data_IF_877534846935
#
_entry.id   IF_877534846935
#
_cell.length_a   1.000
_cell.length_b   1.000
_cell.length_c   1.000
_cell.angle_alpha   90.00
_cell.angle_beta   90.00
_cell.angle_gamma   90.00
#
_symmetry.space_group_name_H-M   'P 1'
#
loop_
_entity.id
_entity.type
_entity.pdbx_description
1 polymer ?
#
# COMPACT_ATOMS: atom_id res chain seq x y z
N UNK A 1 9.42 6.88 -19.98
CA UNK A 1 8.73 5.37 -20.47
C UNK A 1 7.98 5.23 -19.70
N UNK A 2 6.96 5.39 -20.11
CA UNK A 2 5.46 4.57 -20.02
C UNK A 2 4.30 5.40 -20.74
N UNK A 3 3.53 4.70 -21.16
CA UNK A 3 3.55 3.30 -21.51
C UNK A 3 4.19 1.77 -22.08
N UNK A 4 4.82 2.94 -22.85
CA UNK A 4 6.17 2.41 -24.00
C UNK A 4 7.11 3.37 -24.03
N UNK A 5 8.77 2.84 -24.74
CA UNK A 5 9.69 3.60 -24.98
C UNK A 5 9.23 4.97 -25.83
N UNK A 6 9.54 6.32 -25.52
CA UNK A 6 9.25 7.82 -26.11
C UNK A 6 10.34 8.00 -26.40
N UNK A 7 11.36 7.16 -26.71
CA UNK A 7 13.18 7.57 -26.83
C UNK A 7 13.61 8.81 -26.65
N UNK A 8 14.73 9.33 -26.59
CA UNK A 8 15.40 10.58 -25.98
C UNK A 8 14.87 12.07 -26.19
N UNK A 9 14.09 12.43 -24.86
CA UNK A 9 13.41 14.02 -24.77
C UNK A 9 14.35 14.14 -23.36
N UNK A 10 13.20 15.68 -23.49
CA UNK A 10 13.62 16.54 -22.21
C UNK A 10 12.43 16.21 -21.32
N UNK A 11 11.98 16.58 -20.09
CA UNK A 11 11.36 16.41 -19.31
C UNK A 11 11.26 17.37 -18.46
N UNK A 12 10.35 18.49 -18.28
CA UNK A 12 9.61 19.66 -17.54
C UNK A 12 8.96 19.27 -16.32
N UNK A 13 8.73 19.32 -15.31
CA UNK A 13 8.20 19.01 -14.02
C UNK A 13 8.23 19.97 -12.97
N UNK A 14 7.29 20.49 -12.87
CA UNK A 14 6.39 21.68 -11.64
C UNK A 14 6.15 20.74 -10.20
N UNK A 15 6.81 21.23 -9.24
CA UNK A 15 6.03 20.24 -8.06
C UNK A 15 6.07 18.66 -8.66
N UNK A 16 5.10 18.29 -8.23
CA UNK A 16 4.88 16.46 -8.31
C UNK A 16 3.77 16.85 -9.61
N UNK A 17 4.39 17.24 -10.52
CA UNK A 17 3.29 17.13 -12.07
C UNK A 17 4.64 17.18 -13.23
N UNK A 18 4.31 16.63 -13.92
CA UNK A 18 5.19 16.20 -15.28
C UNK A 18 4.40 17.20 -16.09
N UNK A 19 5.01 18.83 -16.43
CA UNK A 19 3.95 19.45 -17.45
C UNK A 19 4.74 19.15 -18.60
N UNK A 20 5.47 18.81 -18.88
CA UNK A 20 6.15 18.71 -20.56
C UNK A 20 6.94 17.70 -20.89
N UNK A 21 6.46 17.05 -21.82
CA UNK A 21 7.31 15.85 -22.65
C UNK A 21 7.70 16.71 -24.04
N UNK A 22 9.02 16.72 -24.59
CA UNK A 22 9.23 17.29 -26.04
C UNK A 22 10.45 16.51 -25.97
N UNK A 23 10.56 16.68 -27.64
CA UNK A 23 12.03 16.27 -28.25
C UNK A 23 13.34 17.32 -27.68
N UNK A 24 12.88 18.65 -27.43
CA UNK A 24 13.53 19.21 -26.78
C UNK A 24 12.68 20.39 -26.13
N UNK A 25 13.23 20.54 -25.12
CA UNK A 25 12.57 22.13 -24.18
C UNK A 25 13.54 23.00 -24.67
N UNK A 26 12.79 23.68 -25.44
CA UNK A 26 13.73 25.42 -25.45
C UNK A 26 12.91 26.43 -24.72
N UNK A 27 13.81 27.20 -24.41
CA UNK A 27 13.22 28.57 -23.46
C UNK A 27 14.19 29.17 -22.67
N UNK A 28 14.17 30.58 -22.26
CA UNK A 28 14.67 31.57 -21.46
C UNK A 28 13.22 30.88 -20.05
N UNK A 29 15.05 30.05 -19.06
CA UNK A 29 13.99 29.76 -17.62
C UNK A 29 14.85 30.58 -17.07
N UNK A 30 15.81 31.59 -17.23
CA UNK A 30 16.97 32.07 -16.42
C UNK A 30 16.12 33.32 -15.20
N UNK A 31 15.03 33.70 -15.08
CA UNK A 31 14.23 34.30 -14.44
C UNK A 31 13.76 33.53 -13.57
N UNK A 32 13.54 32.16 -13.75
CA UNK A 32 12.64 30.81 -13.03
C UNK A 32 14.03 30.31 -12.17
N UNK A 33 13.62 29.91 -11.21
CA UNK A 33 14.40 28.66 -10.09
C UNK A 33 14.69 27.48 -10.78
N UNK A 34 14.79 26.98 -11.83
CA UNK A 34 14.90 25.96 -12.52
C UNK A 34 16.26 24.86 -12.19
N UNK A 35 16.25 23.40 -11.54
CA UNK A 35 17.17 22.66 -11.57
C UNK A 35 17.47 21.79 -12.48
N UNK A 36 18.03 21.96 -13.17
CA UNK A 36 18.22 21.44 -14.51
C UNK A 36 19.19 19.75 -13.94
N UNK A 37 18.66 18.88 -14.42
CA UNK A 37 19.22 17.37 -14.41
C UNK A 37 19.69 16.55 -15.54
N UNK A 38 21.23 16.60 -16.19
CA UNK A 38 21.17 15.90 -16.69
C UNK A 38 21.45 14.38 -16.67
N UNK A 39 20.48 13.55 -17.41
CA UNK A 39 19.84 12.14 -17.66
C UNK A 39 20.70 11.44 -18.61
N UNK A 40 21.73 11.84 -19.36
CA UNK A 40 22.14 11.18 -20.38
C UNK A 40 22.77 9.72 -20.46
N UNK A 41 22.35 9.05 -21.40
CA UNK A 41 22.49 7.63 -21.06
C UNK A 41 21.53 6.90 -19.75
N UNK A 42 20.58 7.79 -19.03
CA UNK A 42 19.64 6.72 -18.02
C UNK A 42 18.43 6.58 -18.99
N UNK A 43 17.50 5.86 -18.34
CA UNK A 43 16.08 6.04 -18.45
C UNK A 43 15.55 6.14 -17.48
N UNK A 44 14.32 7.25 -17.64
CA UNK A 44 13.56 8.08 -16.71
C UNK A 44 12.17 6.87 -17.37
N UNK A 45 11.44 5.99 -15.59
CA UNK A 45 10.34 5.86 -15.90
C UNK A 45 9.64 6.59 -14.30
N UNK A 46 8.72 5.94 -14.36
CA UNK A 46 7.77 5.90 -13.14
C UNK A 46 8.12 5.47 -12.25
N UNK A 47 7.92 5.79 -10.60
CA UNK A 47 8.33 5.80 -9.82
C UNK A 47 7.46 4.55 -9.33
N UNK A 48 8.60 3.23 -8.60
CA UNK A 48 7.80 2.16 -8.41
C UNK A 48 6.71 2.12 -7.37
N UNK A 49 5.82 1.11 -7.01
CA UNK A 49 4.74 0.78 -6.08
C UNK A 49 5.38 -0.17 -5.38
N UNK A 50 5.32 -0.18 -4.16
CA UNK A 50 5.83 -1.65 -3.31
C UNK A 50 4.26 -1.52 -2.22
N UNK A 51 3.01 -2.24 -2.79
CA UNK A 51 2.22 -2.77 -1.98
C UNK A 51 2.20 -3.79 -0.85
N UNK A 52 3.14 -3.99 -0.26
CA UNK A 52 3.04 -4.16 0.84
C UNK A 52 4.30 -4.13 2.18
N UNK A 53 4.55 -2.89 2.38
CA UNK A 53 5.19 -2.53 3.48
C UNK A 53 4.61 -2.17 5.09
N UNK A 54 5.66 -2.94 5.41
CA UNK A 54 5.48 -2.65 7.39
C UNK A 54 6.01 -1.57 7.75
N UNK A 55 5.20 -0.34 7.73
CA UNK A 55 6.33 1.11 7.67
C UNK A 55 6.34 1.35 9.07
N UNK A 56 5.47 0.40 10.28
CA UNK A 56 5.93 0.34 11.88
C UNK A 56 6.57 -0.98 12.30
N UNK A 57 7.33 -1.38 11.22
CA UNK A 57 7.98 -2.36 11.66
C UNK A 57 7.49 -4.10 11.23
N UNK A 58 8.31 -4.90 11.65
CA UNK A 58 7.55 -6.24 11.77
C UNK A 58 8.55 -7.02 12.69
N UNK A 59 8.41 -8.17 12.27
CA UNK A 59 8.43 -9.19 13.39
C UNK A 59 8.63 -9.44 14.78
N UNK A 60 8.98 -9.77 15.83
CA UNK A 60 8.81 -10.37 17.30
C UNK A 60 8.23 -11.73 17.30
N UNK A 61 7.76 -12.50 16.46
CA UNK A 61 7.39 -13.16 16.61
C UNK A 61 8.34 -14.75 17.22
N UNK A 62 9.62 -14.41 16.90
CA UNK A 62 10.74 -14.61 18.49
C UNK A 62 11.28 -14.22 19.78
N UNK A 63 10.23 -13.27 19.59
CA UNK A 63 10.05 -12.33 21.32
C UNK A 63 10.35 -10.98 21.14
N UNK A 64 10.69 -9.99 21.66
CA UNK A 64 10.93 -8.52 21.69
C UNK A 64 11.97 -8.38 21.31
N UNK A 65 12.68 -9.00 20.87
CA UNK A 65 14.43 -8.85 20.62
C UNK A 65 14.32 -9.25 18.93
N UNK A 66 13.83 -9.43 18.39
CA UNK A 66 13.39 -9.98 17.24
C UNK A 66 12.60 -9.00 16.33
N UNK A 67 11.89 -7.91 17.09
CA UNK A 67 11.03 -6.44 16.45
C UNK A 67 12.29 -5.49 15.69
N UNK A 68 11.67 -5.63 14.30
CA UNK A 68 12.40 -4.56 13.05
C UNK A 68 12.12 -3.20 13.77
N UNK A 69 12.96 -2.27 13.28
CA UNK A 69 12.06 -0.68 13.77
C UNK A 69 11.41 -0.49 12.55
N UNK A 70 10.80 0.77 12.65
CA UNK A 70 9.55 1.66 12.16
C UNK A 70 10.80 1.87 10.45
N UNK A 71 10.03 1.85 9.58
CA UNK A 71 10.67 2.25 8.01
C UNK A 71 10.89 3.70 8.21
N UNK A 72 12.06 4.27 7.44
CA UNK A 72 12.84 5.64 7.29
C UNK A 72 12.80 5.95 6.04
N UNK A 73 12.15 6.70 5.34
CA UNK A 73 11.73 6.89 3.97
C UNK A 73 13.15 7.14 3.07
N UNK A 74 14.15 7.64 3.37
CA UNK A 74 15.59 6.95 2.81
C UNK A 74 15.83 5.52 2.44
N UNK A 75 15.11 4.75 3.41
CA UNK A 75 14.89 3.00 3.26
C UNK A 75 14.26 2.85 1.45
N UNK A 76 12.99 3.63 1.62
CA UNK A 76 11.98 3.54 0.63
C UNK A 76 12.93 4.36 -0.54
N UNK A 77 12.93 5.26 -0.87
CA UNK A 77 13.23 5.88 -2.10
C UNK A 77 14.10 6.02 -2.81
N UNK A 78 15.38 5.50 -1.81
CA UNK A 78 16.93 4.51 -2.51
C UNK A 78 16.41 3.45 -3.54
N UNK A 79 15.76 2.19 -3.75
CA UNK A 79 15.17 2.04 -4.19
C UNK A 79 14.10 1.90 -5.23
N UNK A 80 14.03 3.56 -5.88
CA UNK A 80 13.31 4.23 -6.21
C UNK A 80 11.75 3.77 -6.21
N UNK A 81 11.23 3.86 -4.86
CA UNK A 81 9.81 3.41 -4.57
C UNK A 81 9.44 4.97 -4.11
N UNK A 82 8.17 5.58 -5.01
CA UNK A 82 7.37 6.61 -4.60
C UNK A 82 6.17 6.28 -4.33
N UNK A 83 5.81 5.34 -4.20
CA UNK A 83 4.00 4.80 -3.69
C UNK A 83 4.54 3.98 -3.12
N UNK A 84 3.87 4.13 -1.72
CA UNK A 84 3.81 2.36 -0.74
C UNK A 84 2.42 2.39 -0.42
N UNK A 85 1.81 0.94 -0.22
CA UNK A 85 0.33 0.73 0.58
C UNK A 85 0.90 0.19 1.94
N UNK A 86 1.25 1.00 2.99
CA UNK A 86 1.22 0.36 4.15
C UNK A 86 -0.02 -0.69 5.13
N UNK A 87 0.60 -1.31 5.39
CA UNK A 87 -0.34 -2.46 6.21
C UNK A 87 0.60 -3.40 7.70
N UNK A 88 -0.19 -3.79 8.54
CA UNK A 88 0.41 -4.85 9.49
C UNK A 88 1.19 -6.06 9.47
N UNK A 89 1.73 -6.26 9.80
CA UNK A 89 2.51 -8.08 9.99
C UNK A 89 1.72 -8.45 11.17
N UNK A 90 1.92 -9.72 11.56
CA UNK A 90 1.53 -10.61 12.51
C UNK A 90 0.70 -10.02 13.80
N UNK A 91 1.47 -9.24 14.45
CA UNK A 91 1.27 -8.20 15.45
C UNK A 91 0.63 -6.85 14.98
N UNK A 92 -0.60 -6.93 16.03
CA UNK A 92 -1.94 -5.69 15.64
C UNK A 92 -1.88 -5.02 16.96
N UNK A 93 -1.49 -6.01 17.87
CA UNK A 93 -1.39 -5.74 19.27
C UNK A 93 -0.60 -4.74 19.57
N UNK A 94 0.81 -5.09 19.66
CA UNK A 94 1.90 -4.16 20.26
C UNK A 94 2.27 -2.81 18.83
N UNK A 95 2.08 -3.13 18.00
CA UNK A 95 1.83 -2.30 16.74
C UNK A 95 0.25 -2.09 16.24
N UNK A 96 -0.31 -1.23 16.96
CA UNK A 96 -1.54 -0.87 16.59
C UNK A 96 -1.96 -0.17 15.49
N UNK A 97 -3.05 -0.18 15.04
CA UNK A 97 -4.04 0.72 13.82
C UNK A 97 -3.69 2.28 13.37
N UNK A 98 -3.75 3.11 15.16
CA UNK A 98 -3.55 4.23 14.93
C UNK A 98 -1.61 4.42 14.54
N UNK A 99 -0.80 3.88 14.97
CA UNK A 99 -0.10 4.14 15.19
C UNK A 99 0.59 3.55 13.33
N UNK A 100 0.27 2.76 12.71
CA UNK A 100 0.13 2.71 11.46
C UNK A 100 -0.32 3.91 10.25
N UNK A 101 -1.40 4.42 11.00
CA UNK A 101 -2.40 5.32 10.28
C UNK A 101 -1.01 7.23 10.39
N UNK A 102 -0.70 6.65 11.70
CA UNK A 102 0.28 8.26 11.64
C UNK A 102 1.14 7.99 10.85
N UNK A 103 1.98 6.88 10.63
CA UNK A 103 3.17 6.47 10.40
C UNK A 103 3.02 6.75 8.45
N UNK A 104 1.43 6.23 7.88
CA UNK A 104 1.43 6.47 6.65
C UNK A 104 1.67 8.07 6.31
N UNK A 105 0.77 8.77 7.64
CA UNK A 105 0.18 10.18 7.21
C UNK A 105 2.03 10.59 7.13
N UNK A 106 2.65 10.50 7.88
CA UNK A 106 4.05 11.11 8.14
C UNK A 106 4.88 10.77 6.93
N UNK A 107 5.31 9.55 6.32
CA UNK A 107 5.64 9.47 5.44
C UNK A 107 5.17 9.92 3.76
N UNK A 108 4.23 10.24 3.77
CA UNK A 108 3.61 11.49 3.21
C UNK A 108 4.04 12.81 2.76
N UNK A 109 3.73 13.37 3.93
CA UNK A 109 4.43 14.81 4.51
C UNK A 109 5.66 14.70 3.91
N UNK A 110 6.48 13.35 4.59
CA UNK A 110 7.47 13.30 3.93
C UNK A 110 7.97 13.78 2.27
N UNK A 111 7.05 12.91 1.44
CA UNK A 111 7.05 13.05 -0.03
C UNK A 111 6.78 12.21 -1.05
N UNK A 112 6.27 10.97 -0.25
CA UNK A 112 5.69 10.20 -0.82
C UNK A 112 4.27 9.66 -0.93
N UNK A 113 4.35 9.12 -2.28
CA UNK A 113 2.11 8.93 -1.86
C UNK A 113 2.23 7.78 -0.90
N UNK A 114 1.49 7.63 -0.10
CA UNK A 114 1.55 6.38 0.98
C UNK A 114 -0.30 6.01 1.15
N UNK A 115 -0.78 4.80 0.91
CA UNK A 115 -1.95 4.36 1.36
C UNK A 115 -2.01 3.26 2.12
N UNK A 116 -2.69 2.71 2.67
CA UNK A 116 -2.58 1.94 4.21
C UNK A 116 -3.80 0.77 3.49
N UNK A 117 -3.77 0.08 4.55
CA UNK A 117 -5.10 -1.07 4.69
C UNK A 117 -4.98 -1.20 6.01
N UNK A 118 -6.48 -1.06 6.78
CA UNK A 118 -7.31 -1.68 7.59
C UNK A 118 -6.97 -3.24 8.00
N UNK A 119 -6.94 -3.78 9.19
CA UNK A 119 -6.82 -4.76 9.61
C UNK A 119 -5.39 -5.40 10.02
N UNK A 120 -5.36 -6.46 10.35
CA UNK A 120 -4.17 -7.40 10.08
C UNK A 120 -4.09 -8.85 10.66
N UNK A 121 -3.09 -9.81 11.00
CA UNK A 121 -3.38 -11.06 10.50
C UNK A 121 -4.94 -11.50 11.94
N UNK A 122 -5.15 -10.69 12.59
CA UNK A 122 -6.25 -10.81 13.42
C UNK A 122 -7.45 -10.78 12.76
N UNK A 123 -8.55 -11.64 13.41
CA UNK A 123 -10.20 -11.30 13.15
C UNK A 123 -10.61 -11.30 14.77
N UNK A 124 -11.52 -10.74 14.96
CA UNK A 124 -12.03 -9.04 14.05
C UNK A 124 -10.84 -8.27 13.68
N UNK A 125 -11.35 -7.72 12.91
CA UNK A 125 -10.19 -6.94 12.38
C UNK A 125 -9.77 -5.66 12.83
N UNK A 126 -8.92 -4.92 13.30
CA UNK A 126 -8.25 -3.82 14.23
C UNK A 126 -8.48 -2.29 12.70
N UNK A 127 -9.62 -1.62 13.63
CA UNK A 127 -9.94 -0.84 12.50
C UNK A 127 -9.94 0.66 13.45
N UNK A 128 -9.98 1.59 12.54
CA UNK A 128 -9.73 2.85 13.20
C UNK A 128 -11.52 3.49 13.40
N UNK A 129 -11.93 3.39 12.90
CA UNK A 129 -13.51 3.70 13.26
C UNK A 129 -14.49 2.54 13.87
N UNK A 130 -14.22 1.66 14.09
CA UNK A 130 -14.95 0.25 14.63
C UNK A 130 -15.44 -0.72 13.34
N UNK A 131 -15.40 -0.59 12.38
CA UNK A 131 -15.54 -1.37 11.44
C UNK A 131 -14.91 -1.13 9.91
N UNK A 132 -14.49 -2.22 9.03
CA UNK A 132 -13.69 -1.96 7.74
C UNK A 132 -14.42 -1.16 6.77
N UNK A 133 -15.37 -1.37 6.99
CA UNK A 133 -16.52 -0.59 5.94
C UNK A 133 -16.21 0.87 6.42
N UNK A 134 -16.28 1.11 7.59
CA UNK A 134 -16.46 2.95 8.17
C UNK A 134 -15.01 3.19 7.61
N UNK A 135 -13.69 2.65 8.11
CA UNK A 135 -12.37 2.36 8.03
C UNK A 135 -12.42 3.75 6.25
N UNK A 136 -12.86 2.47 5.27
CA UNK A 136 -12.94 2.61 3.53
C UNK A 136 -13.40 3.85 3.35
N UNK A 137 -15.02 4.14 4.04
CA UNK A 137 -15.42 5.43 3.29
C UNK A 137 -14.87 6.24 4.07
N UNK A 138 -14.90 6.79 5.54
CA UNK A 138 -14.25 7.80 6.16
C UNK A 138 -12.91 8.33 5.97
N UNK A 139 -11.86 6.87 5.98
CA UNK A 139 -10.46 7.16 5.81
C UNK A 139 -9.74 7.27 4.59
N UNK A 140 -9.46 8.50 4.12
CA UNK A 140 -8.60 8.87 2.79
C UNK A 140 -7.48 8.03 2.55
N UNK A 141 -6.73 7.72 3.26
CA UNK A 141 -5.47 6.89 3.30
C UNK A 141 -5.81 5.03 3.28
N UNK A 142 -7.12 4.59 3.80
CA UNK A 142 -7.80 3.12 3.70
C UNK A 142 -7.84 3.07 2.09
N UNK A 143 -7.54 2.22 1.81
CA UNK A 143 -7.80 1.83 0.30
C UNK A 143 -7.90 -0.18 0.09
N UNK A 144 -8.24 -0.33 1.57
CA UNK A 144 -8.41 -2.11 1.06
C UNK A 144 -8.29 -2.38 2.73
N UNK A 145 -8.29 -3.85 3.05
CA UNK A 145 -8.29 -4.58 4.32
C UNK A 145 -7.18 -5.84 4.32
N UNK A 146 -6.60 -5.92 5.08
CA UNK A 146 -5.93 -6.92 5.17
C UNK A 146 -6.08 -8.24 6.59
N UNK A 147 -5.46 -9.02 6.17
CA UNK A 147 -6.34 -10.66 7.05
C UNK A 147 -5.11 -11.43 6.28
N UNK A 148 -4.94 -12.47 7.02
CA UNK A 148 -3.55 -13.88 6.70
C UNK A 148 -4.91 -14.99 6.95
N UNK A 149 -4.37 -15.80 5.68
CA UNK A 149 -4.83 -17.40 5.90
C UNK A 149 -4.04 -18.18 5.05
N UNK A 150 -4.45 -19.90 5.82
CA UNK A 150 -3.56 -20.72 6.22
C UNK A 150 -1.76 -20.78 6.47
N UNK A 151 -2.10 -19.88 8.00
CA UNK A 151 -0.90 -19.39 8.61
C UNK A 151 -0.92 -19.64 9.90
N UNK A 152 -0.49 -20.59 10.06
CA UNK A 152 -0.42 -20.49 11.87
C UNK A 152 -0.07 -19.69 12.77
N UNK A 153 0.66 -18.82 12.11
CA UNK A 153 0.51 -16.93 13.23
C UNK A 153 -0.89 -16.34 13.14
N UNK A 154 -2.36 -16.66 12.24
CA UNK A 154 -3.25 -16.35 11.91
C UNK A 154 -4.39 -16.68 13.27
N UNK A 155 -5.23 -15.22 13.20
CA UNK A 155 -6.19 -16.13 14.00
C UNK A 155 -7.08 -17.16 13.68
N UNK A 156 -6.84 -17.92 12.58
CA UNK A 156 -7.42 -19.19 11.70
C UNK A 156 -9.22 -18.34 11.61
N UNK A 157 -9.19 -17.38 10.66
CA UNK A 157 -10.52 -16.92 10.58
C UNK A 157 -11.07 -18.24 9.47
N UNK A 158 -12.44 -17.82 10.12
CA UNK A 158 -13.55 -18.77 9.09
C UNK A 158 -13.56 -18.38 7.66
N UNK A 159 -14.39 -19.27 6.81
CA UNK A 159 -14.75 -18.82 5.61
C UNK A 159 -15.61 -17.56 5.64
N UNK A 160 -16.85 -17.46 5.80
CA UNK A 160 -17.54 -16.40 6.59
C UNK A 160 -17.43 -15.24 6.93
N UNK A 161 -15.56 -15.53 7.90
CA UNK A 161 -15.30 -13.84 8.43
C UNK A 161 -14.88 -13.38 7.72
N UNK A 162 -13.63 -14.13 5.98
CA UNK A 162 -13.30 -13.95 5.19
C UNK A 162 -14.01 -12.93 4.26
N UNK A 163 -15.03 -13.89 3.91
CA UNK A 163 -16.42 -13.57 3.03
C UNK A 163 -17.24 -11.73 3.79
N UNK A 164 -17.29 -12.09 5.12
CA UNK A 164 -17.95 -10.35 5.72
C UNK A 164 -16.40 -9.44 5.49
N UNK A 165 -15.10 -10.15 5.62
CA UNK A 165 -14.27 -8.79 5.72
C UNK A 165 -14.28 -8.30 4.08
N UNK A 166 -14.33 -9.31 3.22
CA UNK A 166 -14.13 -8.68 1.60
C UNK A 166 -15.37 -8.20 1.29
N UNK A 167 -16.51 -8.34 1.61
CA UNK A 167 -17.84 -7.59 1.33
C UNK A 167 -17.66 -6.23 1.87
N UNK A 168 -17.27 -6.25 3.23
CA UNK A 168 -17.01 -4.75 3.69
C UNK A 168 -15.94 -3.90 2.82
N UNK A 169 -14.93 -4.61 2.80
CA UNK A 169 -14.00 -3.97 2.18
C UNK A 169 -14.53 -3.29 0.93
N UNK A 170 -15.02 -4.27 0.22
CA UNK A 170 -15.73 -3.94 -1.20
C UNK A 170 -16.22 -3.10 -1.85
N UNK A 171 -17.48 -3.30 -0.70
CA UNK A 171 -18.70 -1.73 -0.51
C UNK A 171 -18.50 -0.93 -0.08
N UNK A 172 -17.40 -0.77 0.82
CA UNK A 172 -17.09 0.27 1.55
C UNK A 172 -15.51 1.28 0.29
N UNK A 173 -15.28 0.51 -0.07
CA UNK A 173 -14.58 0.99 -1.30
C UNK A 173 -15.92 1.60 -2.48
N UNK A 174 -16.77 0.98 -2.58
CA UNK A 174 -17.38 1.54 -3.74
C UNK A 174 -18.22 2.93 -3.25
N UNK A 175 -18.53 2.71 -2.01
CA UNK A 175 -19.02 4.13 -1.53
C UNK A 175 -18.17 5.10 -0.92
N UNK A 176 -16.62 4.79 -0.69
CA UNK A 176 -15.87 5.85 -0.62
C UNK A 176 -15.22 6.15 -1.57
N UNK A 177 -15.41 5.85 -3.21
CA UNK A 177 -15.18 5.90 -4.35
C UNK A 177 -13.40 5.33 -4.57
N UNK A 178 -12.93 4.05 -3.78
CA UNK A 178 -11.68 3.43 -4.11
C UNK A 178 -12.05 2.49 -4.70
N UNK A 179 -11.28 1.07 -4.81
CA UNK A 179 -11.20 -0.32 -5.55
C UNK A 179 -12.15 -1.02 -4.38
N UNK A 180 -11.32 -1.10 -3.24
CA UNK A 180 -11.60 -1.49 -1.71
C UNK A 180 -11.20 -2.91 -1.82
N UNK A 181 -9.88 -3.63 -2.44
CA UNK A 181 -9.65 -4.99 -2.40
C UNK A 181 -9.42 -5.42 -0.92
N UNK A 182 -9.22 -6.76 -1.25
CA UNK A 182 -9.06 -7.44 0.25
C UNK A 182 -7.22 -7.99 0.07
N UNK A 183 -6.56 -7.82 0.81
CA UNK A 183 -5.23 -7.94 0.78
C UNK A 183 -4.86 -9.24 2.25
N UNK A 184 -4.70 -10.62 1.36
CA UNK A 184 -4.61 -11.64 2.00
C UNK A 184 -2.79 -12.41 1.78
N UNK A 185 -2.66 -12.25 2.72
CA UNK A 185 -1.57 -13.43 3.64
C UNK A 185 -1.83 -14.69 3.58
N UNK A 186 -0.97 -15.39 2.56
CA UNK A 186 -1.26 -16.78 2.55
C UNK A 186 0.06 -17.22 2.75
N UNK A 187 -0.08 -18.03 4.21
CA UNK A 187 0.35 -19.11 4.94
C UNK A 187 1.17 -20.34 3.65
N UNK A 188 2.09 -21.40 4.80
CA UNK A 188 2.43 -22.33 4.35
C UNK A 188 1.27 -24.05 4.98
N UNK A 189 0.30 -23.35 5.68
CA UNK A 189 -0.93 -24.13 5.50
C UNK A 189 -1.33 -25.10 4.67
N UNK A 190 -1.51 -26.41 5.17
CA UNK A 190 -2.46 -27.64 4.20
C UNK A 190 -3.43 -26.94 3.51
N UNK A 191 -4.36 -26.05 3.32
CA UNK A 191 -5.28 -25.45 3.16
C UNK A 191 -5.11 -24.68 1.70
N UNK A 192 -3.97 -23.80 1.81
CA UNK A 192 -3.30 -23.09 0.75
C UNK A 192 -4.52 -21.98 0.32
N UNK A 193 -4.83 -22.29 -0.79
CA UNK A 193 -6.12 -21.05 -1.54
C UNK A 193 -7.07 -21.90 -1.55
N UNK A 194 -7.66 -22.87 -0.92
CA UNK A 194 -8.95 -23.25 -1.20
C UNK A 194 -10.05 -23.17 -0.17
N UNK A 195 -10.24 -22.56 0.52
CA UNK A 195 -10.94 -21.13 1.37
C UNK A 195 -10.98 -20.12 0.45
N UNK A 196 -10.67 -19.20 -0.47
CA UNK A 196 -10.34 -18.42 -1.44
C UNK A 196 -11.13 -18.95 -2.50
N UNK A 197 -10.81 -20.12 -3.68
CA UNK A 197 -11.41 -20.61 -3.96
C UNK A 197 -12.87 -20.66 -4.45
N UNK A 198 -13.25 -21.38 -2.82
CA UNK A 198 -14.56 -21.65 -2.18
C UNK A 198 -15.29 -19.98 -2.41
N UNK A 199 -14.63 -19.35 -1.49
CA UNK A 199 -15.58 -17.62 -1.81
C UNK A 199 -15.67 -17.43 -3.17
N UNK A 200 -15.02 -17.07 -3.94
CA UNK A 200 -14.86 -16.92 -5.44
C UNK A 200 -17.01 -17.87 -6.15
N UNK A 201 -16.18 -19.34 -5.84
CA UNK A 201 -17.32 -19.92 -6.48
C UNK A 201 -19.10 -19.81 -5.95
N UNK A 202 -18.69 -19.79 -4.59
CA UNK A 202 -19.94 -19.68 -3.54
C UNK A 202 -20.87 -18.53 -2.89
N UNK A 203 -19.97 -16.98 -3.57
CA UNK A 203 -20.85 -15.87 -3.19
C UNK A 203 -20.68 -15.05 -4.47
N UNK A 204 -21.49 -13.43 -4.30
CA UNK A 204 -21.06 -12.59 -5.39
C UNK A 204 -20.09 -11.63 -5.32
N UNK A 205 -18.99 -11.86 -4.43
CA UNK A 205 -17.87 -10.81 -3.85
C UNK A 205 -17.01 -11.52 -5.42
N UNK A 206 -16.52 -10.24 -6.00
CA UNK A 206 -15.75 -9.77 -6.82
C UNK A 206 -14.02 -11.14 -6.85
N UNK A 207 -13.35 -11.36 -7.79
CA UNK A 207 -12.41 -12.09 -7.41
C UNK A 207 -11.44 -10.95 -7.32
#
# INVERSE_FOLDING_TARGET
YSPAPMGRKDVLIEGDKVIKIADRIAGDYSELNVKTVEAEGKTLVPGFVDQHVHVIGAGGEAGFATRTPEMQISNIVKHGITTIVALHGTDGTARNIEALYAKTCALEEEGITARMLTGSFEMPSATLTGSVRRDMIFIDKVIGAKTAISDRRSSQPTKAMVEQLAAQAYTGGLAGGKRGYTHIHLGVGARKLSMLKDIIRETEIPP
#
